data_IF_393489068588
#
_entry.id   IF_393489068588
#
_cell.length_a   1.000
_cell.length_b   1.000
_cell.length_c   1.000
_cell.angle_alpha   90.00
_cell.angle_beta   90.00
_cell.angle_gamma   90.00
#
_symmetry.space_group_name_H-M   'P 1'
#
loop_
_entity.id
_entity.type
_entity.pdbx_description
1 polymer ?
#
# COMPACT_ATOMS: atom_id res chain seq x y z
N UNK A 1 0.64 -27.71 23.97
CA UNK A 1 2.14 -26.24 23.29
C UNK A 1 2.64 -27.04 22.12
N UNK A 2 2.78 -28.25 21.90
CA UNK A 2 3.24 -28.28 20.69
C UNK A 2 1.99 -28.07 19.59
N UNK A 3 1.01 -28.46 19.85
CA UNK A 3 0.19 -28.07 18.09
C UNK A 3 -0.19 -26.33 18.12
N UNK A 4 0.34 -25.71 19.38
CA UNK A 4 0.40 -24.36 18.52
C UNK A 4 1.88 -23.89 17.91
N UNK A 5 2.99 -24.35 18.23
CA UNK A 5 4.48 -24.37 17.62
C UNK A 5 4.48 -25.00 16.12
N UNK A 6 3.50 -25.81 15.71
CA UNK A 6 3.53 -27.14 14.97
C UNK A 6 2.31 -25.76 13.57
N UNK A 7 1.67 -25.28 14.28
CA UNK A 7 0.69 -23.81 13.47
C UNK A 7 1.63 -23.05 13.25
N UNK A 8 2.27 -22.48 13.92
CA UNK A 8 3.02 -21.23 13.62
C UNK A 8 4.09 -21.64 12.42
N UNK A 9 5.06 -22.81 13.03
CA UNK A 9 6.06 -23.39 11.52
C UNK A 9 5.51 -23.39 10.09
N UNK A 10 4.15 -23.92 10.19
CA UNK A 10 3.63 -24.19 8.78
C UNK A 10 3.30 -22.76 8.49
N UNK A 11 2.46 -22.11 9.12
CA UNK A 11 2.22 -20.66 8.30
C UNK A 11 3.47 -20.32 8.35
N UNK A 12 4.21 -19.80 8.85
CA UNK A 12 5.73 -19.59 8.68
C UNK A 12 6.31 -20.00 7.15
N UNK A 13 6.63 -21.18 6.98
CA UNK A 13 6.74 -21.91 5.70
C UNK A 13 6.19 -21.43 4.84
N UNK A 14 4.60 -21.48 5.10
CA UNK A 14 3.80 -20.85 3.93
C UNK A 14 4.20 -19.33 3.55
N UNK A 15 4.42 -18.11 4.63
CA UNK A 15 4.96 -17.45 4.14
C UNK A 15 5.92 -16.91 3.60
N UNK A 16 7.10 -17.91 3.55
CA UNK A 16 8.38 -17.89 2.98
C UNK A 16 8.60 -18.13 1.85
N UNK A 17 7.32 -18.47 0.98
CA UNK A 17 7.11 -18.97 -0.52
C UNK A 17 6.86 -17.56 -1.50
N UNK A 18 6.31 -16.48 -0.49
CA UNK A 18 6.33 -15.32 -1.14
C UNK A 18 7.10 -14.39 -0.95
N UNK A 19 7.30 -13.45 -1.10
CA UNK A 19 8.27 -12.02 -0.97
C UNK A 19 7.32 -11.26 -0.15
N UNK A 20 8.20 -10.39 0.59
CA UNK A 20 7.69 -9.16 1.86
C UNK A 20 6.97 -8.48 0.99
N UNK A 21 6.01 -7.83 1.78
CA UNK A 21 4.78 -6.96 1.53
C UNK A 21 5.05 -5.98 2.86
N UNK A 22 5.53 -6.09 3.62
CA UNK A 22 5.71 -5.12 4.68
C UNK A 22 6.46 -4.20 3.90
N UNK A 23 6.60 -2.83 4.23
CA UNK A 23 7.44 -1.79 4.00
C UNK A 23 7.60 -0.66 5.40
N UNK A 24 9.01 -0.46 5.54
CA UNK A 24 9.13 0.14 6.53
C UNK A 24 9.88 1.17 6.09
N UNK A 25 9.11 2.85 6.94
CA UNK A 25 9.36 4.44 6.81
C UNK A 25 9.36 4.76 7.94
N UNK A 26 10.07 5.90 7.57
CA UNK A 26 10.55 6.92 8.83
C UNK A 26 9.18 7.96 9.40
N UNK A 27 7.97 7.85 8.47
CA UNK A 27 7.01 7.99 8.92
C UNK A 27 6.05 7.03 8.13
N UNK A 28 4.87 7.32 8.87
CA UNK A 28 3.87 6.34 8.01
C UNK A 28 3.50 7.37 6.86
N UNK A 29 1.96 6.91 6.27
CA UNK A 29 1.83 7.96 4.38
C UNK A 29 0.75 7.72 5.45
N UNK A 30 0.06 8.98 5.32
CA UNK A 30 -1.55 9.14 5.00
C UNK A 30 -2.22 8.33 4.00
N UNK A 31 -3.66 7.77 4.29
CA UNK A 31 -4.25 7.64 3.25
C UNK A 31 -5.84 8.48 3.19
N UNK A 32 -5.76 8.14 1.86
CA UNK A 32 -7.38 8.40 1.49
C UNK A 32 -8.26 7.04 0.75
N UNK A 33 -8.14 6.33 1.17
CA UNK A 33 -8.41 5.03 0.08
C UNK A 33 -9.88 5.18 -0.37
N UNK A 34 -10.95 5.81 -0.32
CA UNK A 34 -12.09 6.32 -0.89
C UNK A 34 -11.42 6.72 -2.16
N UNK A 35 -10.48 7.44 -2.53
CA UNK A 35 -9.83 7.99 -3.66
C UNK A 35 -8.63 7.09 -4.02
N UNK A 36 -8.31 6.26 -3.29
CA UNK A 36 -7.41 5.07 -3.53
C UNK A 36 -5.92 5.96 -3.36
N UNK A 37 -6.43 7.07 -2.71
CA UNK A 37 -4.83 8.16 -2.68
C UNK A 37 -3.81 7.51 -1.68
N UNK A 38 -2.24 7.73 -1.75
CA UNK A 38 -1.57 7.23 -0.10
C UNK A 38 -0.66 8.80 -0.48
N UNK A 39 -0.48 9.50 0.64
CA UNK A 39 0.19 10.61 0.91
C UNK A 39 1.62 10.30 1.36
N UNK A 40 2.56 10.80 0.70
CA UNK A 40 3.95 10.26 1.61
C UNK A 40 4.57 11.21 1.86
N UNK A 41 4.66 11.95 3.44
CA UNK A 41 5.54 13.04 3.65
C UNK A 41 6.76 12.73 3.81
N UNK A 42 7.44 11.81 3.83
CA UNK A 42 9.17 11.50 4.27
C UNK A 42 9.59 12.17 3.13
N UNK A 43 10.96 12.90 3.26
CA UNK A 43 11.58 13.61 2.50
C UNK A 43 12.55 12.29 1.43
N UNK A 44 12.78 13.24 0.07
CA UNK A 44 12.80 12.75 -0.79
C UNK A 44 14.44 13.09 -0.83
N UNK A 45 15.56 11.68 -1.55
CA UNK A 45 16.38 12.03 -1.67
C UNK A 45 17.17 12.74 -2.62
N UNK A 46 17.48 13.83 -2.48
CA UNK A 46 17.61 14.90 -3.67
C UNK A 46 18.90 14.31 -4.36
N UNK A 47 19.87 13.84 -4.05
CA UNK A 47 21.15 13.48 -5.13
C UNK A 47 20.48 12.54 -5.90
N UNK A 48 19.44 11.27 -5.73
CA UNK A 48 19.13 10.49 -6.67
C UNK A 48 18.34 10.93 -7.45
N UNK A 49 17.49 12.02 -7.30
CA UNK A 49 16.41 12.67 -7.37
C UNK A 49 17.47 13.79 -9.37
N UNK A 50 18.57 14.37 -8.62
CA UNK A 50 19.13 15.06 -9.67
C UNK A 50 19.81 14.50 -10.74
N UNK A 51 20.46 12.72 -9.80
CA UNK A 51 21.31 12.04 -11.06
C UNK A 51 20.29 11.48 -12.22
N UNK A 52 20.30 11.93 -13.18
CA UNK A 52 19.77 11.11 -14.45
C UNK A 52 19.89 9.70 -14.58
N UNK A 53 20.93 9.39 -14.13
CA UNK A 53 21.36 7.78 -14.30
C UNK A 53 20.45 7.05 -13.02
N UNK A 54 20.27 7.25 -11.97
CA UNK A 54 19.27 6.97 -10.95
C UNK A 54 18.05 7.58 -10.84
N UNK A 55 17.33 8.56 -10.72
CA UNK A 55 16.40 9.07 -11.01
C UNK A 55 15.07 8.12 -11.15
N UNK A 56 15.29 7.80 -12.18
CA UNK A 56 13.86 6.77 -12.65
C UNK A 56 13.76 5.18 -12.22
N UNK A 57 15.04 4.86 -11.54
CA UNK A 57 15.45 3.30 -10.17
C UNK A 57 15.04 3.66 -9.12
N UNK A 58 15.25 5.24 -8.27
CA UNK A 58 14.77 5.75 -6.93
C UNK A 58 12.72 6.16 -7.42
N UNK A 59 12.66 6.57 -7.85
CA UNK A 59 11.27 7.17 -8.46
C UNK A 59 10.33 5.24 -8.38
N UNK A 60 10.76 4.53 -9.39
CA UNK A 60 10.32 3.00 -9.23
C UNK A 60 10.21 2.52 -8.54
N UNK A 61 11.41 2.53 -6.82
CA UNK A 61 11.68 2.18 -6.03
C UNK A 61 10.56 2.66 -4.95
N UNK A 62 10.77 4.13 -5.03
CA UNK A 62 9.51 4.74 -3.59
C UNK A 62 8.46 4.72 -4.45
N UNK A 63 7.71 4.55 -5.58
CA UNK A 63 6.63 4.38 -5.75
C UNK A 63 6.04 2.63 -5.53
N UNK A 64 6.97 2.03 -6.10
CA UNK A 64 6.17 0.63 -5.59
C UNK A 64 6.29 0.46 -4.29
N UNK A 65 7.03 0.86 -3.19
CA UNK A 65 7.05 0.59 -2.39
C UNK A 65 6.18 1.56 -1.02
N UNK A 66 5.00 2.89 -1.88
CA UNK A 66 4.15 3.40 -1.49
C UNK A 66 2.65 2.72 -1.76
N UNK A 67 3.03 1.80 -3.41
CA UNK A 67 1.91 1.08 -3.81
C UNK A 67 1.45 -0.21 -2.98
N UNK A 68 2.73 -0.23 -2.73
CA UNK A 68 2.66 -1.81 -1.95
C UNK A 68 1.53 -1.49 -0.35
N UNK A 69 2.16 0.10 -0.18
CA UNK A 69 1.50 -0.04 1.59
C UNK A 69 -0.15 0.23 1.51
N UNK A 70 -0.13 0.88 0.50
CA UNK A 70 -1.39 1.32 -0.09
C UNK A 70 -2.56 -0.08 -0.74
N UNK A 71 -1.65 -0.96 -1.29
CA UNK A 71 -2.69 -1.82 -1.76
C UNK A 71 -2.48 -2.80 -0.23
N UNK A 72 -1.80 -2.99 0.34
CA UNK A 72 -2.21 -3.47 1.82
C UNK A 72 -3.29 -2.79 2.65
N UNK A 73 -2.85 -1.58 2.61
CA UNK A 73 -5.13 -0.36 3.05
C UNK A 73 -6.12 -1.16 2.28
N UNK A 74 -6.19 -1.39 0.84
CA UNK A 74 -7.03 -1.28 0.36
C UNK A 74 -8.01 -2.72 0.76
N UNK A 75 -6.54 -4.03 0.65
CA UNK A 75 -7.22 -5.09 1.12
C UNK A 75 -7.60 -5.83 2.43
N UNK A 76 -7.17 -4.93 3.74
CA UNK A 76 -7.62 -5.12 4.37
C UNK A 76 -9.30 -4.39 4.94
N UNK A 77 -9.55 -4.11 3.65
CA UNK A 77 -11.15 -4.19 3.44
C UNK A 77 -11.99 -5.11 3.66
N UNK A 78 -13.10 -4.96 4.88
CA UNK A 78 -13.73 -6.32 3.67
C UNK A 78 -14.30 -6.37 2.63
N UNK A 79 -14.15 -7.35 2.18
CA UNK A 79 -14.47 -7.76 0.36
C UNK A 79 -16.01 -8.54 0.07
N UNK A 80 -16.42 -8.47 -0.64
CA UNK A 80 -17.43 -9.60 -1.35
C UNK A 80 -17.36 -9.65 -2.72
N UNK A 81 -17.84 -10.73 -3.41
CA UNK A 81 -17.60 -11.46 -4.14
C UNK A 81 -19.37 -11.02 -5.08
N UNK A 82 -18.80 -10.55 -6.06
CA UNK A 82 -19.78 -10.16 -7.42
C UNK A 82 -19.67 -10.72 -8.61
N UNK A 83 -20.59 -10.95 -8.84
CA UNK A 83 -20.52 -12.48 -10.09
C UNK A 83 -19.54 -12.94 -9.72
N UNK A 84 -18.55 -12.91 -10.80
CA UNK A 84 -16.98 -13.56 -11.35
C UNK A 84 -15.87 -12.90 -10.11
N UNK A 85 -16.30 -12.01 -9.60
CA UNK A 85 -15.01 -10.72 -9.41
C UNK A 85 -15.01 -10.62 -7.45
N UNK A 86 -13.50 -10.81 -7.00
CA UNK A 86 -13.60 -10.08 -5.95
C UNK A 86 -13.44 -8.34 -5.70
N UNK A 87 -14.17 -7.84 -4.55
CA UNK A 87 -14.46 -6.41 -4.46
C UNK A 87 -14.08 -6.23 -3.10
N UNK A 88 -13.56 -4.98 -2.98
CA UNK A 88 -13.89 -4.14 -1.84
C UNK A 88 -14.67 -3.48 -1.73
N UNK A 89 -15.30 -2.93 -0.80
CA UNK A 89 -16.25 -1.83 -0.93
C UNK A 89 -15.30 -0.45 0.01
N UNK A 90 -15.46 0.28 -1.10
CA UNK A 90 -14.66 1.51 -0.70
C UNK A 90 -14.76 2.49 0.07
N UNK A 91 -14.25 3.32 1.42
CA UNK A 91 -14.85 4.47 2.07
C UNK A 91 -15.22 5.26 1.58
N UNK A 92 -16.34 6.29 1.79
CA UNK A 92 -16.28 8.09 1.00
C UNK A 92 -14.24 8.58 0.88
N UNK A 93 -14.74 9.24 -0.04
CA UNK A 93 -13.37 10.57 -0.08
C UNK A 93 -13.46 11.16 0.68
N UNK A 94 -12.16 11.39 1.32
CA UNK A 94 -11.69 12.28 2.67
C UNK A 94 -10.91 13.49 2.12
N UNK A 95 -10.38 13.58 1.13
CA UNK A 95 -9.72 14.65 -0.02
C UNK A 95 -10.63 15.41 -0.58
N UNK A 96 -11.13 16.95 0.26
CA UNK A 96 -11.84 17.56 -0.30
C UNK A 96 -11.50 17.96 -1.62
N UNK A 97 -12.26 18.37 -2.48
CA UNK A 97 -11.98 18.39 -4.06
C UNK A 97 -13.19 19.76 -4.38
N UNK A 98 -13.02 20.96 -4.98
CA UNK A 98 -13.70 21.73 -5.26
C UNK A 98 -14.83 21.17 -6.27
N UNK A 99 -16.30 21.69 -6.43
CA UNK A 99 -17.27 21.48 -7.34
C UNK A 99 -16.85 22.17 -8.64
N UNK A 100 -17.13 21.21 -9.75
CA UNK A 100 -17.22 22.14 -10.69
C UNK A 100 -18.52 23.41 -10.98
N UNK A 101 -19.17 23.30 -10.58
CA UNK A 101 -20.37 24.01 -10.40
C UNK A 101 -20.83 24.29 -8.99
N UNK A 102 -21.95 25.78 -8.91
CA UNK A 102 -22.42 25.98 -7.68
C UNK A 102 -23.24 24.94 -7.39
N UNK A 103 -23.59 24.93 -6.03
CA UNK A 103 -24.65 23.93 -4.89
C UNK A 103 -26.38 24.54 -6.25
#
# INVERSE_FOLDING_TARGET
MDIVNEILEREQKKAEKYKPITVEKHLELEFDIGSLLASDTNDLESKLLKSDKERDTYLQSLSRDNTQLLLNKIWELPTERIEEAIVVRLPHPTTVLPRAKPV
#
